data_IF_544407251153
#
_entry.id   IF_544407251153
#
_cell.length_a   1.000
_cell.length_b   1.000
_cell.length_c   1.000
_cell.angle_alpha   90.00
_cell.angle_beta   90.00
_cell.angle_gamma   90.00
#
_symmetry.space_group_name_H-M   'P 1'
#
loop_
_entity.id
_entity.type
_entity.pdbx_description
1 polymer ?
#
# COMPACT_ATOMS: atom_id res chain seq x y z
N UNK A 1 2.23 -11.47 -39.89
CA UNK A 1 0.81 -11.07 -39.77
C UNK A 1 -0.17 -10.66 -38.62
N UNK A 2 -0.41 -9.84 -38.10
CA UNK A 2 -1.01 -9.80 -36.95
C UNK A 2 -2.19 -9.63 -36.43
N UNK A 3 -3.51 -9.79 -35.74
CA UNK A 3 -4.63 -8.96 -35.75
C UNK A 3 -4.37 -8.34 -34.64
N UNK A 4 -4.96 -7.05 -35.39
CA UNK A 4 -5.32 -5.42 -34.54
C UNK A 4 -6.82 -4.83 -34.26
N UNK A 5 -6.34 -3.95 -34.32
CA UNK A 5 -7.59 -2.96 -34.24
C UNK A 5 -8.58 -3.11 -35.29
N UNK A 6 -7.92 -2.78 -36.61
CA UNK A 6 -8.06 -2.74 -37.97
C UNK A 6 -9.10 -3.98 -38.79
N UNK A 7 -8.87 -5.28 -37.90
CA UNK A 7 -9.22 -6.38 -38.16
C UNK A 7 -9.75 -7.49 -37.38
N UNK A 8 -10.26 -6.55 -36.07
CA UNK A 8 -9.78 -7.38 -35.01
C UNK A 8 -11.94 -7.62 -34.73
N UNK A 9 -12.44 -7.12 -35.39
CA UNK A 9 -13.97 -7.21 -35.29
C UNK A 9 -14.31 -8.70 -36.49
N UNK A 10 -13.72 -8.57 -37.97
CA UNK A 10 -13.70 -9.53 -38.50
C UNK A 10 -13.01 -11.10 -38.34
N UNK A 11 -12.00 -10.71 -36.77
CA UNK A 11 -11.53 -12.06 -36.47
C UNK A 11 -12.56 -12.74 -35.75
N UNK A 12 -13.06 -11.73 -35.13
CA UNK A 12 -14.04 -11.78 -33.85
C UNK A 12 -15.44 -12.75 -34.83
N UNK A 13 -16.12 -12.31 -35.30
CA UNK A 13 -17.00 -13.02 -36.43
C UNK A 13 -16.71 -13.80 -37.23
N UNK A 14 -15.07 -14.23 -37.61
CA UNK A 14 -14.72 -15.66 -37.90
C UNK A 14 -14.66 -16.54 -36.90
N UNK A 15 -13.94 -16.43 -35.79
CA UNK A 15 -14.21 -16.94 -34.42
C UNK A 15 -15.51 -17.40 -34.43
N UNK A 16 -16.70 -16.85 -34.08
CA UNK A 16 -17.86 -16.78 -33.39
C UNK A 16 -18.46 -18.07 -34.23
N UNK A 17 -18.14 -17.58 -36.11
CA UNK A 17 -18.89 -18.57 -37.02
C UNK A 17 -18.38 -19.92 -36.82
N UNK A 18 -16.58 -19.92 -37.08
CA UNK A 18 -16.83 -21.04 -36.69
C UNK A 18 -17.42 -22.06 -35.33
N UNK A 19 -16.87 -21.44 -34.33
CA UNK A 19 -17.06 -21.96 -33.17
C UNK A 19 -18.27 -22.61 -33.01
N UNK A 20 -19.49 -21.58 -33.13
CA UNK A 20 -20.61 -21.26 -32.65
C UNK A 20 -21.82 -21.54 -33.72
N UNK A 21 -21.10 -21.36 -34.82
CA UNK A 21 -22.44 -21.84 -36.41
C UNK A 21 -23.28 -20.41 -36.34
N UNK A 22 -22.91 -19.33 -35.70
CA UNK A 22 -23.48 -17.90 -35.41
C UNK A 22 -23.09 -16.47 -35.65
N UNK A 23 -23.35 -15.62 -36.05
CA UNK A 23 -22.88 -14.64 -36.06
C UNK A 23 -23.00 -14.04 -34.98
N UNK A 24 -21.72 -13.06 -34.18
CA UNK A 24 -21.59 -12.66 -33.56
C UNK A 24 -22.31 -11.25 -32.87
N UNK A 25 -22.89 -11.07 -31.47
CA UNK A 25 -23.87 -10.18 -31.18
C UNK A 25 -23.31 -9.19 -31.36
N UNK A 26 -23.74 -7.72 -31.83
CA UNK A 26 -23.51 -6.45 -32.22
C UNK A 26 -22.87 -5.91 -31.11
N UNK A 27 -23.23 -5.66 -29.89
CA UNK A 27 -22.15 -5.16 -28.56
C UNK A 27 -21.20 -6.13 -28.68
N UNK A 28 -21.12 -6.95 -28.80
CA UNK A 28 -19.77 -7.34 -28.80
C UNK A 28 -18.86 -6.93 -29.80
N UNK A 29 -19.07 -6.94 -30.88
CA UNK A 29 -18.40 -6.56 -31.88
C UNK A 29 -18.05 -5.06 -31.78
N UNK A 30 -18.72 -4.27 -31.54
CA UNK A 30 -18.81 -3.46 -30.67
C UNK A 30 -17.48 -2.34 -29.78
N UNK A 31 -17.71 -3.86 -28.29
CA UNK A 31 -16.85 -3.93 -27.78
C UNK A 31 -15.49 -4.08 -27.92
N UNK A 32 -14.90 -5.04 -29.25
CA UNK A 32 -13.83 -5.14 -28.85
C UNK A 32 -13.22 -4.49 -30.12
N UNK A 33 -13.93 -3.21 -31.17
CA UNK A 33 -13.72 -2.50 -32.07
C UNK A 33 -12.66 -1.11 -31.18
N UNK A 34 -13.76 -0.79 -29.68
CA UNK A 34 -13.19 0.11 -28.80
C UNK A 34 -11.75 -0.40 -28.01
N UNK A 35 -11.24 -1.49 -28.09
CA UNK A 35 -9.87 -1.98 -27.52
C UNK A 35 -8.91 -1.26 -28.17
N UNK A 36 -7.92 -0.97 -27.37
CA UNK A 36 -6.37 -0.84 -28.22
C UNK A 36 -5.59 -2.02 -28.46
N UNK A 37 -4.63 -1.73 -29.34
CA UNK A 37 -3.55 -3.13 -30.07
C UNK A 37 -3.37 -4.27 -28.94
N UNK A 38 -2.98 -3.06 -27.83
CA UNK A 38 -2.41 -4.14 -26.66
C UNK A 38 -3.24 -4.57 -25.40
N UNK A 39 -4.43 -4.20 -25.54
CA UNK A 39 -5.73 -4.93 -25.01
C UNK A 39 -5.94 -6.38 -25.82
N UNK A 40 -6.07 -5.88 -27.20
CA UNK A 40 -6.71 -6.86 -27.85
C UNK A 40 -5.74 -8.00 -28.08
N UNK A 41 -4.44 -7.79 -27.75
CA UNK A 41 -3.72 -9.46 -28.00
C UNK A 41 -3.93 -9.93 -26.12
N UNK A 42 -3.90 -9.12 -25.19
CA UNK A 42 -4.49 -9.45 -23.71
C UNK A 42 -5.96 -10.21 -24.02
N UNK A 43 -7.04 -9.63 -24.21
CA UNK A 43 -8.15 -10.38 -24.73
C UNK A 43 -8.77 -11.38 -25.16
N UNK A 44 -7.45 -11.84 -26.25
CA UNK A 44 -7.30 -12.46 -27.33
C UNK A 44 -6.89 -13.64 -26.04
N UNK A 45 -5.89 -13.63 -26.08
CA UNK A 45 -4.92 -14.58 -24.82
C UNK A 45 -6.20 -14.49 -24.17
N UNK A 46 -7.10 -14.07 -23.36
CA UNK A 46 -8.17 -14.78 -22.06
C UNK A 46 -9.29 -15.29 -22.92
N UNK A 47 -9.54 -14.83 -24.22
CA UNK A 47 -10.72 -15.68 -24.87
C UNK A 47 -10.03 -16.94 -25.56
N UNK A 48 -9.00 -17.26 -25.74
CA UNK A 48 -8.57 -18.74 -26.04
C UNK A 48 -8.28 -20.06 -25.28
N UNK A 49 -7.34 -18.85 -23.79
CA UNK A 49 -7.62 -19.85 -22.46
C UNK A 49 -8.89 -20.27 -22.59
N UNK A 50 -10.23 -19.19 -22.33
CA UNK A 50 -11.85 -19.83 -21.87
C UNK A 50 -11.66 -20.51 -22.01
N UNK A 51 -11.55 -20.98 -24.15
CA UNK A 51 -11.77 -22.23 -24.95
C UNK A 51 -11.35 -23.43 -24.70
N UNK A 52 -9.88 -22.76 -23.66
CA UNK A 52 -9.04 -24.43 -23.60
C UNK A 52 -8.35 -24.48 -24.74
N UNK A 53 -7.73 -23.68 -25.26
CA UNK A 53 -7.09 -23.84 -26.31
C UNK A 53 -5.89 -23.26 -26.17
N UNK A 54 -4.52 -23.70 -26.89
CA UNK A 54 -2.67 -23.43 -26.77
C UNK A 54 -2.40 -22.55 -27.52
N UNK A 55 -1.30 -21.91 -27.69
CA UNK A 55 -0.98 -21.20 -28.31
C UNK A 55 -0.54 -20.93 -29.78
N UNK A 56 -0.47 -22.49 -29.79
CA UNK A 56 -0.07 -23.30 -31.36
C UNK A 56 -1.71 -23.22 -31.71
N UNK A 57 -2.40 -23.67 -31.31
CA UNK A 57 -3.99 -23.33 -31.67
C UNK A 57 -4.73 -21.82 -32.07
N UNK A 58 -4.18 -21.24 -31.18
CA UNK A 58 -4.13 -19.56 -31.37
C UNK A 58 -3.33 -19.40 -32.40
N UNK A 59 -1.74 -19.67 -32.87
CA UNK A 59 -1.30 -19.10 -34.30
C UNK A 59 -2.22 -19.64 -35.18
N UNK A 60 -2.60 -21.11 -35.47
CA UNK A 60 -3.66 -22.20 -36.09
C UNK A 60 -5.04 -21.07 -36.95
N UNK A 61 -5.97 -20.32 -35.81
CA UNK A 61 -6.63 -19.88 -35.99
C UNK A 61 -6.45 -18.26 -36.54
N UNK A 62 -5.47 -17.24 -36.08
CA UNK A 62 -5.00 -16.24 -36.63
C UNK A 62 -4.58 -16.75 -38.37
N UNK A 63 -3.63 -17.64 -38.65
CA UNK A 63 -3.34 -17.91 -39.93
C UNK A 63 -4.37 -18.27 -40.83
N UNK A 64 -5.62 -19.26 -40.42
CA UNK A 64 -6.89 -19.65 -40.68
C UNK A 64 -7.74 -18.77 -41.32
N UNK A 65 -7.41 -17.90 -40.94
CA UNK A 65 -8.32 -16.46 -40.54
C UNK A 65 -7.80 -15.42 -42.06
N UNK A 66 -6.64 -15.00 -41.56
CA UNK A 66 -5.70 -14.46 -42.86
C UNK A 66 -5.93 -15.41 -44.15
N UNK A 67 -5.74 -16.29 -44.19
CA UNK A 67 -5.98 -17.55 -45.55
C UNK A 67 -7.54 -17.46 -46.33
N UNK A 68 -8.58 -17.42 -45.07
CA UNK A 68 -9.90 -16.85 -45.73
C UNK A 68 -9.99 -15.94 -46.13
N UNK A 69 -9.44 -14.67 -45.31
CA UNK A 69 -9.48 -13.22 -45.65
C UNK A 69 -8.74 -12.79 -46.81
N UNK A 70 -7.62 -13.80 -47.56
CA UNK A 70 -6.70 -13.08 -48.54
C UNK A 70 -7.29 -13.87 -49.37
N UNK A 71 -8.25 -15.18 -49.19
CA UNK A 71 -8.54 -15.99 -50.62
C UNK A 71 -9.86 -15.76 -51.08
N UNK A 72 -10.54 -15.52 -50.16
CA UNK A 72 -12.42 -15.68 -49.86
C UNK A 72 -12.39 -14.76 -52.02
N UNK A 73 -13.45 -15.18 -52.67
CA UNK A 73 -13.05 -14.22 -54.32
C UNK A 73 -14.33 -13.42 -53.56
N UNK A 74 -14.19 -12.07 -53.76
CA UNK A 74 -15.23 -10.81 -53.75
C UNK A 74 -16.60 -11.05 -54.46
N UNK A 75 -17.82 -10.65 -53.63
CA UNK A 75 -19.16 -10.83 -54.28
C UNK A 75 -19.26 -9.73 -55.63
N UNK A 76 -19.58 -10.56 -57.01
CA UNK A 76 -19.81 -10.01 -58.16
C UNK A 76 -21.36 -8.73 -57.44
N UNK A 77 -21.10 -7.42 -57.84
CA UNK A 77 -21.82 -6.42 -57.83
C UNK A 77 -23.52 -7.03 -58.34
N UNK A 78 -24.26 -7.31 -58.43
CA UNK A 78 -25.72 -7.25 -59.13
C UNK A 78 -25.86 -6.33 -60.12
N UNK A 79 -27.00 -6.53 -61.06
CA UNK A 79 -26.50 -5.83 -61.83
C UNK A 79 -28.06 -4.83 -61.82
N UNK A 80 -27.64 -3.56 -62.52
CA UNK A 80 -28.95 -2.53 -62.20
C UNK A 80 -30.43 -2.61 -63.39
N UNK A 81 -31.92 -2.75 -63.38
CA UNK A 81 -32.56 -3.36 -63.81
C UNK A 81 -33.02 -2.32 -64.01
N UNK A 82 -33.62 -1.23 -64.87
CA UNK A 82 -34.24 -0.05 -65.28
C UNK A 82 -35.85 0.10 -64.54
N UNK A 83 -36.21 1.36 -64.44
CA UNK A 83 -37.49 1.74 -63.43
C UNK A 83 -38.85 1.17 -63.63
N UNK A 84 -39.66 1.07 -63.53
CA UNK A 84 -41.25 0.52 -63.17
C UNK A 84 -42.31 1.60 -62.95
N UNK A 85 -43.30 1.00 -64.70
CA UNK A 85 -44.22 2.17 -64.84
C UNK A 85 -45.40 1.96 -63.71
N UNK A 86 -46.53 2.77 -63.84
CA UNK A 86 -47.43 3.04 -62.67
C UNK A 86 -48.45 2.35 -62.23
N UNK A 87 -49.72 2.22 -61.15
CA UNK A 87 -50.07 1.09 -60.40
C UNK A 87 -51.20 1.06 -61.66
N UNK A 88 -51.74 -0.24 -61.65
CA UNK A 88 -52.79 -0.58 -61.47
C UNK A 88 -53.72 -1.44 -60.21
N UNK A 89 -54.96 -1.49 -59.78
CA UNK A 89 -55.34 -1.69 -58.41
C UNK A 89 -55.20 -3.17 -58.04
N UNK A 90 -55.09 -3.43 -56.64
CA UNK A 90 -54.86 -4.49 -55.48
C UNK A 90 -56.96 -5.16 -55.84
N UNK A 91 -56.31 -6.47 -55.49
CA UNK A 91 -57.27 -7.27 -54.96
C UNK A 91 -57.24 -7.71 -53.53
N UNK A 92 -57.89 -7.77 -52.54
CA UNK A 92 -58.31 -7.83 -51.52
C UNK A 92 -57.48 -9.27 -50.88
N UNK A 93 -56.20 -9.70 -50.16
CA UNK A 93 -55.88 -10.29 -49.69
C UNK A 93 -56.00 -11.02 -48.19
N UNK A 94 -56.81 -11.52 -47.61
CA UNK A 94 -57.40 -11.76 -46.56
C UNK A 94 -56.24 -12.19 -45.38
N UNK A 95 -56.47 -11.55 -44.53
CA UNK A 95 -54.88 -11.29 -43.69
C UNK A 95 -55.15 -13.10 -42.72
N UNK A 96 -54.06 -14.10 -42.71
CA UNK A 96 -53.53 -14.45 -42.00
C UNK A 96 -54.06 -14.62 -40.48
N UNK A 97 -54.32 -15.69 -39.86
CA UNK A 97 -54.70 -15.08 -38.45
C UNK A 97 -53.33 -15.13 -37.55
N UNK A 98 -52.87 -14.32 -36.51
CA UNK A 98 -51.78 -14.03 -35.77
C UNK A 98 -51.52 -15.30 -34.81
N UNK A 99 -51.09 -16.21 -35.16
CA UNK A 99 -50.33 -17.64 -34.50
C UNK A 99 -49.67 -17.00 -33.02
N UNK A 100 -50.55 -16.66 -32.29
CA UNK A 100 -49.65 -16.46 -30.79
C UNK A 100 -48.91 -17.63 -30.70
N UNK A 101 -47.20 -17.57 -30.97
CA UNK A 101 -46.57 -18.95 -30.33
C UNK A 101 -46.60 -18.76 -28.91
N UNK A 102 -46.50 -20.30 -28.50
CA UNK A 102 -46.88 -20.72 -27.15
C UNK A 102 -45.40 -20.40 -26.56
N UNK A 103 -45.24 -19.59 -25.39
CA UNK A 103 -44.02 -19.02 -24.48
C UNK A 103 -42.74 -19.40 -24.77
N UNK A 104 -41.61 -18.89 -25.07
CA UNK A 104 -40.46 -19.02 -25.19
C UNK A 104 -40.04 -19.21 -23.47
N UNK A 105 -41.08 -18.99 -22.20
CA UNK A 105 -40.80 -19.29 -20.94
C UNK A 105 -39.90 -19.83 -20.32
N UNK A 106 -39.84 -21.34 -20.72
CA UNK A 106 -39.01 -22.13 -20.16
C UNK A 106 -37.95 -22.29 -20.62
N UNK A 107 -37.20 -21.69 -22.03
CA UNK A 107 -35.68 -21.19 -22.47
C UNK A 107 -35.53 -20.26 -21.86
N UNK A 108 -35.93 -18.53 -21.76
CA UNK A 108 -36.02 -17.66 -20.82
C UNK A 108 -35.01 -18.33 -19.40
N UNK A 109 -36.20 -19.00 -18.52
CA UNK A 109 -36.06 -19.67 -17.52
C UNK A 109 -34.53 -20.07 -17.10
N UNK A 110 -34.11 -20.71 -17.91
CA UNK A 110 -32.52 -21.76 -18.28
C UNK A 110 -31.34 -20.46 -18.54
N UNK A 111 -31.81 -19.25 -19.08
CA UNK A 111 -30.79 -18.38 -19.73
C UNK A 111 -31.01 -17.56 -18.04
N UNK A 112 -32.09 -17.42 -17.69
CA UNK A 112 -31.53 -16.30 -16.49
C UNK A 112 -31.35 -17.40 -15.25
N UNK A 113 -31.39 -18.45 -15.04
CA UNK A 113 -30.70 -19.46 -14.05
C UNK A 113 -29.07 -19.33 -14.39
N UNK A 114 -28.58 -19.59 -15.87
CA UNK A 114 -27.13 -19.50 -16.55
C UNK A 114 -26.71 -18.79 -15.67
N UNK A 115 -27.22 -16.89 -16.07
CA UNK A 115 -26.98 -15.63 -15.50
C UNK A 115 -26.44 -15.19 -14.50
N UNK A 116 -27.63 -15.95 -13.30
CA UNK A 116 -27.52 -16.24 -12.22
C UNK A 116 -26.87 -16.63 -11.39
N UNK A 117 -26.46 -17.96 -12.00
CA UNK A 117 -25.44 -19.24 -11.71
C UNK A 117 -23.49 -18.10 -11.38
N UNK A 118 -23.46 -17.53 -13.04
CA UNK A 118 -22.17 -16.78 -12.96
C UNK A 118 -22.55 -15.98 -12.00
N UNK A 119 -23.40 -15.13 -11.89
CA UNK A 119 -23.20 -13.73 -10.76
C UNK A 119 -22.88 -14.44 -9.57
N UNK A 120 -23.14 -15.14 -9.36
CA UNK A 120 -23.40 -15.99 -7.97
C UNK A 120 -21.69 -16.20 -7.79
N UNK A 121 -21.14 -17.13 -8.74
CA UNK A 121 -19.73 -17.90 -8.86
C UNK A 121 -18.69 -16.42 -9.31
N UNK A 122 -19.20 -15.50 -9.73
CA UNK A 122 -18.04 -14.03 -10.04
C UNK A 122 -18.15 -13.50 -8.55
N UNK A 123 -19.46 -13.20 -7.62
CA UNK A 123 -19.73 -13.00 -6.17
C UNK A 123 -18.89 -13.29 -5.28
N UNK A 124 -19.01 -15.00 -5.41
CA UNK A 124 -18.17 -16.14 -4.70
C UNK A 124 -16.60 -15.87 -4.92
N UNK A 125 -16.36 -15.82 -5.75
CA UNK A 125 -14.85 -15.24 -6.45
C UNK A 125 -14.00 -14.21 -6.32
N UNK A 126 -15.19 -12.98 -5.86
CA UNK A 126 -14.24 -12.04 -5.35
C UNK A 126 -14.70 -11.29 -3.66
N UNK A 127 -15.67 -11.98 -3.45
CA UNK A 127 -15.88 -12.62 -1.77
C UNK A 127 -14.56 -13.24 -1.49
N UNK A 128 -13.93 -14.34 -1.91
CA UNK A 128 -12.92 -14.85 -1.05
C UNK A 128 -11.33 -13.96 -1.64
N UNK A 129 -11.55 -13.39 -2.47
CA UNK A 129 -10.62 -12.36 -2.78
C UNK A 129 -10.50 -11.31 -1.66
N UNK A 130 -11.79 -10.91 -1.60
CA UNK A 130 -11.88 -9.99 -0.40
C UNK A 130 -11.95 -10.28 1.14
N UNK A 131 -11.82 -11.34 1.33
CA UNK A 131 -11.69 -12.46 2.39
C UNK A 131 -10.18 -12.65 3.28
N UNK A 132 -9.67 -13.10 1.48
CA UNK A 132 -7.98 -13.02 1.89
C UNK A 132 -7.32 -11.97 1.82
N UNK A 133 -8.15 -10.60 1.47
CA UNK A 133 -7.05 -9.47 1.32
C UNK A 133 -6.27 -9.18 2.63
N UNK A 134 -4.90 -8.52 2.52
CA UNK A 134 -4.17 -8.30 3.49
C UNK A 134 -4.92 -6.61 3.90
N UNK A 135 -4.55 -6.97 5.69
CA UNK A 135 -4.72 -5.61 6.30
C UNK A 135 -3.15 -4.87 6.48
N UNK A 136 -3.25 -3.50 6.16
CA UNK A 136 -2.17 -2.47 6.48
C UNK A 136 -2.28 -2.48 7.48
N UNK A 137 -1.27 -2.00 7.85
CA UNK A 137 -1.23 -0.94 9.65
C UNK A 137 -0.01 0.19 9.91
N UNK A 138 -0.60 1.07 10.06
CA UNK A 138 0.62 1.92 10.07
C UNK A 138 1.68 2.07 11.01
N UNK A 139 2.56 2.56 11.26
CA UNK A 139 3.70 2.50 11.51
C UNK A 139 4.05 3.65 12.56
N UNK A 140 3.09 4.96 12.38
CA UNK A 140 3.46 6.49 12.59
C UNK A 140 2.05 7.24 12.51
N UNK A 141 1.98 7.95 13.37
CA UNK A 141 0.35 9.02 13.48
C UNK A 141 1.10 10.05 12.15
N UNK A 142 -0.60 10.45 11.99
CA UNK A 142 -1.20 11.46 10.77
C UNK A 142 -0.97 10.88 9.34
N UNK A 143 -0.62 9.56 9.24
CA UNK A 143 -0.50 9.08 7.54
C UNK A 143 -1.37 9.39 6.75
N UNK A 144 -1.47 10.20 5.81
CA UNK A 144 -2.87 10.77 4.98
C UNK A 144 -3.15 9.45 3.70
N UNK A 145 -4.38 9.30 3.88
CA UNK A 145 -5.09 8.53 2.43
C UNK A 145 -5.62 9.65 1.73
N UNK A 146 -5.16 9.33 0.28
CA UNK A 146 -5.54 10.14 -0.78
C UNK A 146 -5.97 9.62 -1.79
N UNK A 147 -7.48 10.16 -2.08
CA UNK A 147 -7.79 9.63 -3.59
C UNK A 147 -7.07 10.09 -4.61
N UNK A 148 -7.82 9.69 -6.20
CA UNK A 148 -7.01 9.63 -7.37
C UNK A 148 -7.13 11.41 -7.24
N UNK A 149 -7.94 12.40 -6.96
CA UNK A 149 -7.94 13.69 -7.18
C UNK A 149 -6.55 14.31 -6.06
N UNK A 150 -5.97 13.32 -5.34
CA UNK A 150 -4.98 13.92 -4.28
C UNK A 150 -5.42 14.41 -3.07
N UNK A 151 -7.16 14.39 -2.87
CA UNK A 151 -7.41 15.09 -1.69
C UNK A 151 -7.37 13.58 -0.45
N UNK A 152 -7.09 14.16 0.80
CA UNK A 152 -7.14 13.74 1.80
C UNK A 152 -8.74 13.43 2.13
N UNK A 153 -8.45 12.08 2.02
CA UNK A 153 -10.22 11.38 2.09
C UNK A 153 -10.45 10.51 3.89
N UNK A 154 -9.12 10.39 4.32
CA UNK A 154 -8.82 9.45 5.84
C UNK A 154 -7.46 9.86 6.32
N UNK A 155 -7.41 9.51 7.54
CA UNK A 155 -5.61 8.93 7.79
C UNK A 155 -5.62 7.84 8.70
N UNK A 156 -4.32 7.76 8.70
CA UNK A 156 -4.19 6.38 9.43
C UNK A 156 -3.24 6.74 10.52
N UNK A 157 -3.53 6.43 12.10
CA UNK A 157 -2.67 6.88 12.97
C UNK A 157 -2.00 5.38 13.97
N UNK A 158 -0.83 5.39 14.57
CA UNK A 158 -0.43 4.55 15.41
C UNK A 158 -1.53 3.81 16.44
N UNK A 159 -1.71 5.12 17.25
CA UNK A 159 -2.80 5.73 18.13
C UNK A 159 -4.14 6.03 17.50
N UNK A 160 -5.19 5.55 18.24
CA UNK A 160 -6.49 6.00 17.91
C UNK A 160 -6.61 7.33 17.65
N UNK A 161 -7.02 8.40 17.03
CA UNK A 161 -7.27 10.10 17.21
C UNK A 161 -8.55 10.44 16.90
N UNK A 162 -9.42 10.89 17.64
CA UNK A 162 -10.65 11.50 17.27
C UNK A 162 -10.02 12.77 16.66
N UNK A 163 -10.68 12.87 15.10
CA UNK A 163 -10.33 14.13 14.84
C UNK A 163 -11.74 14.01 13.42
N UNK A 164 -11.68 15.15 13.07
CA UNK A 164 -12.94 15.59 11.69
C UNK A 164 -12.39 14.88 10.50
N UNK A 165 -11.23 14.21 10.30
CA UNK A 165 -11.23 13.50 9.18
C UNK A 165 -10.53 12.03 9.54
N UNK A 166 -11.56 11.13 9.26
CA UNK A 166 -11.48 9.32 9.70
C UNK A 166 -10.34 9.28 9.77
N UNK A 167 -10.26 9.35 11.36
CA UNK A 167 -8.89 8.06 11.24
C UNK A 167 -8.96 6.67 11.71
N UNK A 168 -8.08 6.13 11.11
CA UNK A 168 -7.66 4.12 11.31
C UNK A 168 -6.63 3.57 11.60
N UNK A 169 -6.48 2.60 12.41
CA UNK A 169 -4.95 2.11 13.04
C UNK A 169 -4.51 1.41 11.63
N UNK A 170 -5.42 0.32 10.93
CA UNK A 170 -5.19 -0.22 9.69
C UNK A 170 -6.61 0.26 8.61
N UNK A 171 -5.77 -0.75 7.39
CA UNK A 171 -7.03 -0.53 6.72
C UNK A 171 -6.61 -1.66 5.78
N UNK A 172 -8.09 -2.41 4.92
CA UNK A 172 -8.06 -3.85 4.34
C UNK A 172 -7.13 -2.76 2.73
N UNK A 173 -6.07 -3.41 2.56
CA UNK A 173 -5.54 -3.68 0.98
C UNK A 173 -5.99 -3.98 -0.21
N UNK A 174 -6.79 -3.41 -0.86
CA UNK A 174 -7.14 -3.91 -2.10
C UNK A 174 -6.36 -5.53 -2.74
N UNK A 175 -5.51 -5.27 -2.69
CA UNK A 175 -4.03 -6.06 -3.55
C UNK A 175 -2.98 -5.42 -3.22
N UNK A 176 -1.82 -6.53 -3.65
CA UNK A 176 -0.62 -5.71 -3.43
C UNK A 176 0.50 -5.29 -4.03
N UNK A 177 0.09 -4.68 -5.19
CA UNK A 177 0.02 -3.45 -6.02
C UNK A 177 0.77 -2.43 -5.63
N UNK A 178 1.62 -1.97 -5.47
CA UNK A 178 2.61 -0.37 -5.95
C UNK A 178 1.65 -0.10 -6.92
N UNK A 179 1.08 1.13 -6.48
CA UNK A 179 0.51 2.37 -7.14
C UNK A 179 1.45 3.72 -6.29
N UNK A 180 2.35 4.27 -8.01
CA UNK A 180 2.83 5.34 -8.05
C UNK A 180 1.60 6.46 -8.18
N UNK A 181 1.66 7.18 -7.14
CA UNK A 181 1.23 8.62 -6.98
C UNK A 181 1.42 9.85 -6.25
N UNK A 182 0.92 10.97 -7.46
CA UNK A 182 1.23 12.19 -6.49
C UNK A 182 0.99 12.64 -5.21
N UNK A 183 1.27 13.24 -4.29
CA UNK A 183 0.92 13.37 -3.20
C UNK A 183 0.73 15.07 -3.40
N UNK A 184 0.72 16.05 -4.18
CA UNK A 184 0.59 16.98 -4.40
C UNK A 184 0.92 17.47 -5.70
N UNK A 185 1.01 18.50 -6.18
CA UNK A 185 0.96 19.26 -7.46
C UNK A 185 2.53 19.27 -8.10
N UNK A 186 3.23 18.57 -7.46
CA UNK A 186 5.09 18.45 -7.62
C UNK A 186 4.93 17.46 -8.77
N UNK A 187 5.75 17.03 -9.53
CA UNK A 187 5.92 16.11 -10.27
C UNK A 187 6.49 14.69 -9.82
N UNK A 188 6.60 14.75 -8.77
CA UNK A 188 6.68 13.69 -7.79
C UNK A 188 6.30 12.84 -7.03
N UNK A 189 6.36 11.46 -7.86
CA UNK A 189 5.50 9.90 -7.63
C UNK A 189 5.93 9.06 -6.58
N UNK A 190 5.21 8.97 -5.33
CA UNK A 190 5.39 7.93 -3.79
C UNK A 190 4.64 6.78 -4.15
N UNK A 191 5.43 5.38 -3.94
CA UNK A 191 4.88 3.91 -3.89
C UNK A 191 3.56 4.22 -2.47
N UNK A 192 2.71 3.72 -3.42
CA UNK A 192 1.07 3.72 -2.17
C UNK A 192 1.02 2.33 -2.58
N UNK A 193 -0.17 1.98 -1.34
CA UNK A 193 -0.71 0.71 -1.77
C UNK A 193 -2.47 1.24 -1.65
N UNK A 194 -3.27 1.00 -2.97
CA UNK A 194 -4.61 0.71 -2.27
C UNK A 194 -5.31 0.25 -1.18
N UNK A 195 -6.15 1.12 -0.73
CA UNK A 195 -7.15 0.50 0.55
C UNK A 195 -8.46 0.79 0.38
N UNK A 196 -9.11 0.11 1.32
CA UNK A 196 -10.68 0.25 1.36
C UNK A 196 -10.99 1.59 2.42
N UNK A 197 -11.85 2.13 2.44
CA UNK A 197 -11.96 3.62 3.16
C UNK A 197 -12.64 3.00 4.57
N UNK A 198 -13.56 1.97 4.15
CA UNK A 198 -14.57 1.67 5.18
C UNK A 198 -14.02 0.14 5.53
N UNK A 199 -13.78 -0.36 6.71
CA UNK A 199 -13.29 -1.64 7.17
C UNK A 199 -14.99 -2.59 6.81
N UNK A 200 -14.85 -3.71 6.16
CA UNK A 200 -15.30 -4.65 6.26
C UNK A 200 -17.25 -4.34 5.10
N UNK A 201 -16.60 -3.28 4.23
CA UNK A 201 -17.42 -2.94 2.77
C UNK A 201 -17.43 -4.02 1.75
N UNK A 202 -17.56 -5.14 1.93
CA UNK A 202 -17.10 -5.83 0.64
C UNK A 202 -17.91 -5.46 -0.82
N UNK A 203 -19.45 -4.75 -0.31
CA UNK A 203 -20.14 -3.71 -1.49
C UNK A 203 -19.14 -3.09 -2.52
N UNK A 204 -18.74 -1.98 -1.70
CA UNK A 204 -17.66 -1.44 -2.20
C UNK A 204 -16.89 -2.06 -2.96
N UNK A 205 -15.13 -2.74 -2.42
CA UNK A 205 -15.15 -3.95 -3.08
C UNK A 205 -15.67 -4.65 -4.80
N UNK A 206 -16.83 -5.20 -4.38
CA UNK A 206 -17.18 -6.01 -5.21
C UNK A 206 -17.69 -4.72 -6.75
N UNK A 207 -18.08 -3.67 -6.72
CA UNK A 207 -18.61 -2.68 -7.06
C UNK A 207 -17.63 -1.83 -7.66
N UNK A 208 -16.35 -1.74 -7.15
CA UNK A 208 -15.20 -0.21 -7.34
C UNK A 208 -15.73 0.96 -7.51
N UNK A 209 -16.70 1.32 -6.73
CA UNK A 209 -17.33 2.53 -6.25
C UNK A 209 -16.24 3.93 -6.48
N UNK A 210 -16.29 5.41 -7.35
CA UNK A 210 -15.35 6.20 -7.07
C UNK A 210 -15.82 6.55 -5.47
N UNK A 211 -14.32 6.80 -4.50
CA UNK A 211 -14.52 7.14 -3.24
C UNK A 211 -14.47 6.54 -2.33
N UNK A 212 -14.57 5.27 -2.30
CA UNK A 212 -14.38 3.73 -1.61
C UNK A 212 -13.13 3.75 -1.28
N UNK A 213 -12.70 3.97 -2.60
CA UNK A 213 -11.26 3.80 -2.08
C UNK A 213 -9.82 4.34 -1.61
N UNK A 214 -8.66 4.99 -0.96
CA UNK A 214 -7.96 5.50 -0.80
C UNK A 214 -6.14 4.79 -1.56
N UNK A 215 -5.83 5.62 -1.34
CA UNK A 215 -4.13 5.57 -1.64
C UNK A 215 -3.39 5.81 -0.30
N UNK A 216 -2.42 5.35 0.68
CA UNK A 216 -1.47 5.43 1.23
C UNK A 216 0.19 5.23 1.26
N UNK A 217 1.02 5.97 1.32
CA UNK A 217 2.03 5.63 1.05
C UNK A 217 2.98 4.35 1.73
N UNK A 218 3.23 3.14 1.10
CA UNK A 218 4.24 2.53 1.70
C UNK A 218 5.39 2.50 2.30
N UNK A 219 5.56 3.75 2.50
CA UNK A 219 6.75 3.93 3.55
C UNK A 219 6.65 4.19 5.04
N UNK A 220 5.13 4.22 5.18
CA UNK A 220 4.53 4.46 6.58
C UNK A 220 3.40 3.40 7.08
N UNK A 221 3.66 2.09 6.27
CA UNK A 221 2.58 0.64 6.57
C UNK A 221 3.31 -0.44 6.32
N UNK A 222 2.60 -1.39 7.08
CA UNK A 222 3.60 -2.73 7.81
C UNK A 222 2.32 -3.55 7.53
N UNK A 223 2.11 -4.82 6.53
CA UNK A 223 1.46 -5.93 7.08
C UNK A 223 1.46 -6.86 7.85
N UNK A 224 2.66 -6.93 8.69
CA UNK A 224 2.66 -8.12 9.71
C UNK A 224 1.74 -7.44 10.75
N UNK A 225 0.64 -8.08 11.25
CA UNK A 225 0.41 -7.64 12.84
C UNK A 225 1.04 -7.36 14.24
N UNK A 226 2.24 -8.58 14.03
CA UNK A 226 2.97 -8.39 15.35
C UNK A 226 3.84 -7.15 15.40
N UNK A 227 4.34 -7.12 13.81
CA UNK A 227 4.97 -5.83 14.15
C UNK A 227 4.49 -4.49 14.29
N UNK A 228 3.46 -4.47 13.52
CA UNK A 228 2.48 -3.57 13.48
C UNK A 228 2.12 -3.32 15.74
N UNK A 229 1.98 -4.32 16.44
CA UNK A 229 1.94 -4.66 17.59
C UNK A 229 3.20 -3.97 18.52
N UNK A 230 4.18 -4.67 18.07
CA UNK A 230 5.54 -4.01 18.64
C UNK A 230 6.19 -2.67 18.24
N UNK A 231 5.41 -1.99 17.37
CA UNK A 231 5.36 -0.18 16.78
C UNK A 231 4.06 0.39 18.25
N UNK A 232 3.29 -0.34 18.46
CA UNK A 232 2.46 0.04 19.38
C UNK A 232 2.40 0.09 21.03
N UNK A 233 3.16 -1.06 21.31
CA UNK A 233 3.85 -1.16 22.56
C UNK A 233 5.24 -0.30 22.69
N UNK A 234 6.06 -0.05 21.60
CA UNK A 234 7.25 0.13 21.82
C UNK A 234 7.10 1.72 21.85
N UNK A 235 5.97 1.82 21.40
CA UNK A 235 5.87 4.10 21.15
C UNK A 235 4.81 4.24 22.37
N UNK A 236 4.36 3.62 23.36
CA UNK A 236 3.01 4.31 24.09
C UNK A 236 3.21 4.90 24.84
N UNK A 237 4.19 5.07 25.38
CA UNK A 237 4.38 6.13 26.30
C UNK A 237 5.20 7.69 25.56
N UNK A 238 5.43 7.74 24.50
CA UNK A 238 5.73 8.50 23.05
C UNK A 238 4.81 8.96 22.58
N UNK A 239 3.46 8.47 22.61
CA UNK A 239 2.19 9.02 22.49
C UNK A 239 2.10 10.40 22.68
N UNK A 240 2.35 10.16 24.77
CA UNK A 240 1.88 11.35 25.46
C UNK A 240 2.31 12.22 25.81
N UNK A 241 3.68 12.42 25.11
CA UNK A 241 4.86 13.82 24.98
C UNK A 241 4.97 14.17 23.55
N UNK A 242 4.05 15.18 23.28
CA UNK A 242 4.00 15.93 21.98
C UNK A 242 5.14 15.85 21.13
N UNK A 243 6.26 16.82 22.04
CA UNK A 243 7.00 16.91 21.45
C UNK A 243 8.34 16.00 21.01
N UNK A 244 8.24 14.93 22.06
CA UNK A 244 9.22 13.46 21.56
C UNK A 244 8.86 12.92 20.68
N UNK A 245 6.81 12.69 20.42
CA UNK A 245 6.46 12.10 19.74
C UNK A 245 6.75 12.66 18.00
N UNK A 246 6.51 14.01 18.01
CA UNK A 246 6.63 14.52 16.67
C UNK A 246 8.43 15.22 16.08
N UNK A 247 9.23 14.48 17.17
CA UNK A 247 10.74 14.66 17.13
C UNK A 247 10.99 13.09 15.97
N UNK A 248 10.18 12.26 16.33
CA UNK A 248 10.37 10.57 16.11
C UNK A 248 9.58 10.55 15.01
N UNK A 249 10.38 10.67 13.91
CA UNK A 249 9.85 10.06 12.42
C UNK A 249 9.78 8.68 12.33
N UNK A 250 8.86 8.56 10.87
CA UNK A 250 8.90 7.06 10.59
C UNK A 250 10.25 6.25 10.81
N UNK A 251 11.28 6.75 10.05
CA UNK A 251 12.69 6.29 10.06
C UNK A 251 13.20 5.81 11.28
N UNK A 252 13.46 6.71 12.21
CA UNK A 252 13.68 6.31 13.76
C UNK A 252 13.05 5.21 14.10
N UNK A 253 11.66 5.40 13.88
CA UNK A 253 11.10 3.80 14.60
C UNK A 253 11.15 2.82 13.73
N UNK A 254 11.45 3.27 12.94
CA UNK A 254 11.51 1.44 12.01
C UNK A 254 13.25 0.68 12.40
N UNK A 255 13.76 1.99 12.62
CA UNK A 255 15.42 1.75 13.69
C UNK A 255 14.82 0.87 14.47
N UNK A 256 14.51 1.27 15.37
CA UNK A 256 14.39 1.05 16.55
C UNK A 256 13.14 -0.46 16.49
N UNK A 257 11.73 -0.42 16.16
CA UNK A 257 11.68 -1.87 15.81
C UNK A 257 12.26 -3.16 15.20
N UNK A 258 13.01 -2.30 13.93
CA UNK A 258 13.73 -3.00 12.99
C UNK A 258 14.89 -3.83 14.04
N UNK A 259 15.42 -3.14 14.93
CA UNK A 259 16.58 -3.77 15.63
C UNK A 259 16.02 -5.21 16.97
N UNK A 260 15.01 -4.17 17.50
CA UNK A 260 14.17 -4.76 18.85
C UNK A 260 13.67 -5.95 18.36
N UNK A 261 13.17 -6.31 16.88
CA UNK A 261 12.49 -7.64 16.26
C UNK A 261 13.90 -8.96 16.39
N UNK A 262 15.40 -8.64 16.59
CA UNK A 262 16.35 -9.15 16.41
C UNK A 262 16.59 -10.01 17.67
N UNK A 263 16.02 -8.95 18.97
CA UNK A 263 16.01 -9.45 20.22
C UNK A 263 14.60 -9.95 20.91
N UNK A 264 14.30 -11.35 20.98
CA UNK A 264 13.28 -11.67 21.97
C UNK A 264 13.05 -10.89 23.50
N UNK A 265 13.97 -10.88 24.02
CA UNK A 265 13.62 -10.31 25.37
C UNK A 265 13.09 -8.71 24.97
N UNK A 266 13.11 -8.43 23.57
CA UNK A 266 12.55 -6.66 23.74
C UNK A 266 10.98 -6.28 23.34
N UNK A 267 10.09 -7.55 23.20
CA UNK A 267 9.03 -7.77 22.58
C UNK A 267 7.82 -6.84 23.37
N UNK A 268 8.18 -7.08 24.90
CA UNK A 268 7.18 -6.54 26.06
C UNK A 268 7.97 -5.01 26.70
N UNK A 269 9.09 -4.62 25.95
CA UNK A 269 9.51 -3.92 25.91
C UNK A 269 9.12 -2.16 25.41
N UNK A 270 9.31 -0.76 26.13
CA UNK A 270 8.50 -0.26 25.66
C UNK A 270 9.94 1.36 26.14
N UNK A 271 9.97 2.86 25.01
CA UNK A 271 10.64 3.50 25.33
C UNK A 271 10.00 4.54 26.63
N UNK A 272 10.93 3.82 27.63
CA UNK A 272 10.78 4.94 28.76
C UNK A 272 10.65 6.51 28.97
N UNK A 273 9.44 7.18 29.10
CA UNK A 273 9.76 8.90 28.72
C UNK A 273 10.08 9.24 30.58
N UNK A 274 11.48 9.02 30.88
CA UNK A 274 11.58 9.73 32.40
C UNK A 274 11.88 11.24 32.33
N UNK A 275 10.35 11.12 33.60
CA UNK A 275 9.70 12.87 33.74
C UNK A 275 9.56 13.24 32.22
N UNK A 276 7.79 13.63 32.31
CA UNK A 276 7.01 14.47 31.44
C UNK A 276 7.21 15.96 32.04
N UNK A 277 7.35 16.45 30.83
CA UNK A 277 6.83 18.12 31.38
C UNK A 277 8.34 19.36 31.60
N UNK A 278 9.48 18.57 31.48
CA UNK A 278 10.81 19.37 31.63
C UNK A 278 10.66 20.32 29.83
N UNK A 279 10.61 21.76 29.75
CA UNK A 279 10.99 22.22 29.30
C UNK A 279 11.77 21.86 28.00
N UNK A 280 11.80 22.28 26.96
CA UNK A 280 12.78 22.22 25.78
C UNK A 280 13.75 23.49 25.65
N UNK A 281 13.72 24.59 26.72
CA UNK A 281 14.53 25.36 26.41
C UNK A 281 15.97 25.30 25.42
N UNK A 282 16.39 26.50 24.42
CA UNK A 282 17.35 25.94 23.37
C UNK A 282 18.59 25.85 23.99
N UNK A 283 18.96 26.23 25.46
CA UNK A 283 20.00 26.04 26.16
C UNK A 283 20.74 24.83 26.57
N UNK A 284 19.49 24.40 27.36
CA UNK A 284 19.15 23.20 27.98
C UNK A 284 18.39 22.19 27.73
N UNK A 285 18.25 21.74 26.38
CA UNK A 285 17.29 21.11 26.09
C UNK A 285 17.05 19.57 26.64
N UNK A 286 16.76 18.95 27.02
CA UNK A 286 16.89 17.58 27.40
C UNK A 286 15.71 16.71 26.63
N UNK A 287 16.52 15.84 26.09
CA UNK A 287 15.88 15.02 24.85
C UNK A 287 15.64 13.27 25.94
N UNK A 288 14.62 12.62 25.64
CA UNK A 288 14.31 11.12 26.09
C UNK A 288 15.10 10.24 24.82
N UNK A 289 15.59 10.83 23.69
CA UNK A 289 15.78 9.92 22.56
C UNK A 289 16.61 11.07 21.75
N UNK A 290 17.96 10.23 21.71
CA UNK A 290 19.44 10.65 21.14
C UNK A 290 18.73 9.53 19.27
N UNK A 291 19.37 11.05 18.25
CA UNK A 291 19.31 10.68 17.05
C UNK A 291 20.45 10.87 16.46
N UNK A 292 21.03 9.84 16.35
CA UNK A 292 22.36 10.39 15.59
C UNK A 292 22.67 9.72 14.79
N UNK A 293 23.15 10.68 13.37
CA UNK A 293 23.31 9.97 11.69
C UNK A 293 24.66 9.27 11.95
N UNK A 294 24.80 8.25 11.47
CA UNK A 294 26.03 7.60 11.24
C UNK A 294 26.71 7.83 9.64
N UNK A 295 25.19 8.04 8.63
CA UNK A 295 25.41 8.02 7.64
C UNK A 295 23.82 8.96 7.25
N UNK A 296 24.09 10.36 6.67
CA UNK A 296 23.18 11.00 6.45
C UNK A 296 22.10 10.24 5.81
N UNK A 297 20.85 10.21 6.13
CA UNK A 297 19.39 9.78 5.52
C UNK A 297 19.67 8.37 5.05
N UNK A 298 20.78 7.30 5.94
CA UNK A 298 21.08 5.90 5.31
C UNK A 298 21.12 5.07 6.62
N UNK A 299 22.37 5.60 7.64
CA UNK A 299 21.94 5.27 9.09
C UNK A 299 22.44 5.60 9.99
N UNK A 300 21.26 5.38 11.43
CA UNK A 300 21.38 6.16 11.89
C UNK A 300 21.81 5.23 13.71
N UNK A 301 21.98 5.85 14.32
CA UNK A 301 21.99 5.43 16.23
C UNK A 301 20.97 5.94 17.06
N UNK A 302 20.36 5.54 17.58
CA UNK A 302 19.13 5.70 18.03
C UNK A 302 19.60 5.17 19.87
N UNK A 303 19.12 6.24 20.62
CA UNK A 303 19.36 5.96 21.96
C UNK A 303 18.56 6.19 22.90
N UNK A 304 17.88 5.36 23.58
CA UNK A 304 16.50 5.58 24.44
C UNK A 304 16.99 4.47 25.45
N UNK A 305 15.83 5.24 26.53
CA UNK A 305 15.97 4.38 28.13
C UNK A 305 14.73 3.81 27.96
N UNK A 306 14.66 1.93 28.47
CA UNK A 306 13.78 1.35 28.16
C UNK A 306 13.05 0.94 29.62
N UNK A 307 12.11 0.65 29.06
CA UNK A 307 10.66 0.29 30.65
C UNK A 307 11.75 -1.45 31.55
N UNK A 308 12.74 -1.51 31.22
CA UNK A 308 13.39 -2.42 32.01
C UNK A 308 14.52 -1.47 33.18
N UNK A 309 14.40 0.14 32.79
CA UNK A 309 15.22 0.75 33.40
C UNK A 309 16.98 0.97 33.27
N UNK A 310 17.44 0.48 31.99
CA UNK A 310 18.18 0.37 30.80
C UNK A 310 18.09 1.37 29.65
N UNK A 311 18.82 1.94 29.45
CA UNK A 311 19.38 2.60 28.10
C UNK A 311 20.15 1.53 26.60
N UNK A 312 19.51 2.03 25.72
CA UNK A 312 19.79 0.87 24.38
C UNK A 312 20.10 1.39 23.78
N UNK A 313 21.35 1.42 22.94
CA UNK A 313 21.65 1.55 21.18
C UNK A 313 20.36 0.74 20.01
N UNK A 314 19.72 1.49 19.34
CA UNK A 314 19.37 0.69 17.92
C UNK A 314 20.06 1.19 16.74
N UNK A 315 20.42 0.65 15.89
CA UNK A 315 21.33 0.84 15.39
C UNK A 315 20.76 0.27 13.82
N UNK A 316 20.37 0.85 12.36
CA UNK A 316 19.70 0.50 11.45
C UNK A 316 20.41 1.41 10.09
N UNK A 317 20.50 0.71 8.92
CA UNK A 317 20.21 1.19 7.56
C UNK A 317 18.79 0.68 7.07
N UNK A 318 18.62 2.04 6.73
CA UNK A 318 17.42 2.25 6.16
C UNK A 318 17.12 1.42 4.66
N UNK A 319 17.57 1.96 4.00
CA UNK A 319 18.47 1.66 2.58
C UNK A 319 18.43 -0.02 2.31
N UNK A 320 18.87 -0.50 3.06
CA UNK A 320 18.99 -1.85 3.01
C UNK A 320 18.59 -2.71 4.19
N UNK A 321 17.58 -1.97 4.53
CA UNK A 321 16.93 -3.00 5.72
C UNK A 321 17.22 -3.54 6.73
N UNK A 322 18.21 -3.20 6.97
CA UNK A 322 19.70 -3.90 8.07
C UNK A 322 19.14 -3.19 9.06
N UNK A 323 19.78 -4.66 10.05
CA UNK A 323 19.20 -3.65 11.67
C UNK A 323 20.39 -4.63 12.35
N UNK A 324 20.97 -3.97 13.75
CA UNK A 324 21.69 -4.45 14.26
C UNK A 324 20.51 -4.71 15.95
N UNK A 325 20.71 -6.04 16.69
CA UNK A 325 20.33 -6.21 17.76
C UNK A 325 20.38 -5.18 18.99
N UNK A 326 19.96 -4.84 19.60
CA UNK A 326 19.76 -3.72 20.44
C UNK A 326 21.33 -3.77 21.41
N UNK A 327 21.92 -3.10 21.74
CA UNK A 327 22.96 -3.01 22.62
C UNK A 327 22.88 -2.07 24.04
N UNK A 328 22.63 -2.92 25.00
CA UNK A 328 22.89 -1.55 26.28
C UNK A 328 24.22 -0.34 26.35
N UNK A 329 24.32 0.87 26.19
CA UNK A 329 24.64 2.00 26.47
C UNK A 329 25.27 1.74 27.91
N UNK A 330 27.10 1.71 28.20
CA UNK A 330 27.44 1.80 29.25
C UNK A 330 27.54 3.02 29.72
N UNK A 331 27.88 2.91 31.42
CA UNK A 331 28.56 3.89 31.87
C UNK A 331 29.99 4.08 32.20
N UNK A 332 30.66 4.47 33.02
CA UNK A 332 32.25 4.56 33.18
C UNK A 332 32.21 5.34 34.12
N UNK A 333 32.85 4.72 35.46
CA UNK A 333 32.40 5.83 36.68
C UNK A 333 33.93 6.48 36.96
N UNK A 334 34.39 7.03 37.65
CA UNK A 334 35.24 8.00 38.36
C UNK A 334 36.66 6.77 38.12
N UNK A 335 36.45 5.84 38.64
CA UNK A 335 36.96 4.61 38.95
C UNK A 335 37.78 3.73 37.61
N UNK A 336 37.08 3.88 36.47
CA UNK A 336 36.74 3.43 35.10
C UNK A 336 36.44 2.31 35.52
N UNK A 337 35.62 2.00 36.09
CA UNK A 337 34.46 0.55 36.27
C UNK A 337 33.13 0.94 34.91
N UNK A 338 32.61 -0.15 34.58
CA UNK A 338 31.84 -0.06 33.45
C UNK A 338 30.85 -1.23 33.61
N UNK A 339 29.59 -0.58 33.71
CA UNK A 339 28.55 -0.95 33.97
C UNK A 339 27.15 -0.39 33.47
N UNK A 340 25.96 -1.57 32.65
CA UNK A 340 25.31 -0.83 31.87
C UNK A 340 23.60 0.82 32.96
N UNK A 341 24.37 1.67 31.80
CA UNK A 341 23.30 2.90 31.98
C UNK A 341 22.31 2.24 32.22
N UNK A 342 21.79 3.20 33.60
CA UNK A 342 20.42 2.32 34.71
C UNK A 342 19.93 3.41 35.06
N UNK A 343 18.72 3.99 35.51
CA UNK A 343 17.92 5.35 35.98
C UNK A 343 16.93 5.62 35.26
N UNK A 344 16.79 7.26 35.65
CA UNK A 344 16.35 7.95 35.19
C UNK A 344 16.97 9.78 34.30
N UNK A 345 17.40 9.09 33.39
CA UNK A 345 18.40 10.52 32.58
C UNK A 345 17.40 10.48 31.58
N UNK A 346 17.76 11.90 31.01
CA UNK A 346 17.80 12.01 29.41
C UNK A 346 18.97 12.83 29.56
N UNK A 347 18.82 13.01 28.28
CA UNK A 347 20.22 13.83 27.32
C UNK A 347 20.01 15.79 27.82
N UNK A 348 21.65 15.96 27.37
CA UNK A 348 21.26 17.00 27.31
C UNK A 348 22.17 17.44 26.16
N UNK A 349 22.28 18.66 25.68
CA UNK A 349 23.47 19.12 24.91
C UNK A 349 24.41 20.63 25.56
N UNK A 350 25.33 20.69 26.08
CA UNK A 350 26.02 21.38 26.71
C UNK A 350 27.08 21.36 25.77
N UNK A 351 27.05 22.38 25.53
CA UNK A 351 28.53 23.10 24.40
C UNK A 351 28.73 21.63 23.28
N UNK A 352 27.88 21.46 22.52
CA UNK A 352 28.28 20.87 21.52
C UNK A 352 28.38 18.79 21.72
N UNK A 353 28.70 18.71 23.05
CA UNK A 353 28.61 17.39 23.86
C UNK A 353 27.46 17.05 24.76
N UNK A 354 27.14 15.75 24.51
CA UNK A 354 26.04 15.27 24.89
C UNK A 354 25.87 14.50 26.42
N UNK A 355 25.24 14.99 27.25
CA UNK A 355 25.33 15.04 28.97
C UNK A 355 24.42 13.94 29.46
N UNK A 356 24.51 13.51 30.80
CA UNK A 356 23.48 12.89 31.22
C UNK A 356 23.07 13.99 32.20
N UNK A 357 21.14 14.44 31.61
CA UNK A 357 20.61 14.69 32.84
C UNK A 357 20.05 14.17 34.09
N UNK A 358 20.23 14.26 35.06
CA UNK A 358 19.50 13.20 36.31
C UNK A 358 18.22 13.66 36.69
N UNK A 359 16.84 13.18 36.03
CA UNK A 359 15.66 14.02 36.07
C UNK A 359 14.82 13.63 37.44
N UNK A 360 15.70 12.88 38.65
CA UNK A 360 14.95 12.70 40.24
C UNK A 360 15.60 13.90 40.91
N UNK A 361 17.06 14.49 40.63
CA UNK A 361 17.50 15.43 41.10
C UNK A 361 17.15 16.88 40.16
N UNK A 362 17.17 16.94 39.07
CA UNK A 362 16.63 17.79 38.07
C UNK A 362 17.79 18.42 37.79
N UNK A 363 18.83 17.78 37.49
CA UNK A 363 20.19 18.37 37.45
C UNK A 363 21.12 17.88 36.38
N UNK A 364 22.03 18.53 35.92
CA UNK A 364 23.17 18.08 34.82
C UNK A 364 24.09 16.64 36.09
N UNK A 365 24.67 16.23 35.54
CA UNK A 365 25.16 15.24 35.99
C UNK A 365 27.32 15.41 35.05
N UNK A 366 27.76 14.80 35.76
CA UNK A 366 29.53 14.90 35.22
C UNK A 366 29.60 13.81 33.76
N UNK A 367 28.72 12.80 33.56
CA UNK A 367 28.95 12.21 32.68
C UNK A 367 28.69 12.43 31.26
N UNK A 368 29.73 12.62 30.70
CA UNK A 368 29.59 12.63 28.74
C UNK A 368 29.77 11.63 27.86
N UNK A 369 29.06 12.08 26.88
CA UNK A 369 28.69 10.94 25.74
C UNK A 369 30.06 10.47 25.42
N UNK A 370 30.68 9.78 25.38
CA UNK A 370 31.67 8.63 24.84
C UNK A 370 31.78 8.36 23.36
N UNK A 371 32.24 8.80 22.34
CA UNK A 371 32.41 8.47 21.34
C UNK A 371 33.30 7.67 20.53
N UNK A 372 32.85 6.74 19.95
CA UNK A 372 34.01 5.80 18.66
C UNK A 372 34.23 6.89 17.64
N UNK A 373 35.52 6.49 16.93
CA UNK A 373 36.22 6.92 15.88
C UNK A 373 35.53 7.72 14.50
N UNK A 374 33.79 6.80 14.50
CA UNK A 374 32.91 7.07 14.07
C UNK A 374 32.02 8.20 14.61
N UNK A 375 31.93 8.62 15.14
CA UNK A 375 31.54 9.47 16.21
C UNK A 375 30.09 8.97 16.44
N UNK A 376 30.31 7.52 16.84
CA UNK A 376 28.87 6.86 17.66
C UNK A 376 28.87 6.95 18.92
N UNK A 377 27.88 7.02 19.65
CA UNK A 377 28.31 7.34 20.92
C UNK A 377 27.54 5.52 21.68
N UNK A 378 29.28 5.12 22.40
CA UNK A 378 29.45 4.12 22.80
C UNK A 378 29.49 3.82 24.20
N UNK A 379 29.32 4.69 25.23
CA UNK A 379 29.58 4.79 26.37
C UNK A 379 29.07 6.57 26.89
N UNK A 380 28.76 6.35 27.98
CA UNK A 380 28.75 7.99 28.67
C UNK A 380 29.82 8.07 29.97
N UNK A 381 31.15 8.67 29.95
CA UNK A 381 32.25 8.43 30.93
C UNK A 381 32.14 9.69 32.00
N UNK A 382 32.62 9.36 33.13
CA UNK A 382 32.42 10.21 34.32
C UNK A 382 33.51 11.47 33.94
N UNK A 383 33.00 12.72 33.77
CA UNK A 383 34.40 13.68 33.63
C UNK A 383 34.20 14.91 34.50
N UNK A 384 36.03 14.48 35.66
CA UNK A 384 35.55 15.35 36.75
C UNK A 384 35.44 17.25 36.37
N UNK A 385 34.90 17.58 37.00
CA UNK A 385 34.23 18.70 37.26
C UNK A 385 35.88 19.85 37.08
N UNK A 386 35.75 20.57 36.01
CA UNK A 386 37.18 21.52 36.48
C UNK A 386 37.45 22.07 37.58
N UNK A 387 38.40 22.42 38.37
CA UNK A 387 38.28 23.58 39.32
C UNK A 387 37.98 24.64 39.44
N UNK A 388 37.64 24.85 38.51
CA UNK A 388 36.57 26.57 38.31
C UNK A 388 35.47 25.90 38.56
N UNK A 389 34.93 24.76 37.84
CA UNK A 389 33.12 24.60 38.45
C UNK A 389 32.70 24.48 39.59
N UNK A 390 34.15 23.77 40.33
CA UNK A 390 34.06 22.79 41.48
C UNK A 390 33.87 24.60 42.44
N UNK A 391 34.36 25.91 42.05
CA UNK A 391 34.56 26.94 42.91
C UNK A 391 33.03 27.49 42.28
N UNK A 392 32.57 27.47 41.64
CA UNK A 392 31.42 28.36 41.26
C UNK A 392 29.93 27.54 41.72
N UNK A 393 29.79 26.25 41.41
CA UNK A 393 28.81 25.55 41.66
C UNK A 393 28.91 25.57 43.53
#
# INVERSE_FOLDING_TARGET
MSIAQNNIAEFITFLYKKKKNIAPPAALLEGWKALSNEEIDVQLDGLFASWGLGEAEKKQEINAFFKETLFAPKPQAAPKMPPPPPPRPQPQQTLPAVRRKPAAWKRSLWVVAVIVLLLAGYTGFRYMSYAGASYIYTITDNVSVRNEEKEIVARLDLFEVKSNIPSYQKMKAIDDKIYYRGIDNSDKTYPCRKVLLQENNFMAYLFNRQGQFGYVNTNYVVDNVKEFNLYQTAFKEIKTNKAENADLKALYRKIIIGSMSLDAGMENKYIAIHAGGIPRSAVDATFAVIKQPVTENVKYVIIAGMSDGYYYSFEGDIKSNNFTAPQKIMVINAEGQTEPLSGNYRFMNKDGNIILYDCIRAAATNYEAKKDDNGKIVAFAYKEPSLLQQIFE
#
